data_IF_345889609562
#
_entry.id   IF_345889609562
#
_cell.length_a   1.000
_cell.length_b   1.000
_cell.length_c   1.000
_cell.angle_alpha   90.00
_cell.angle_beta   90.00
_cell.angle_gamma   90.00
#
_symmetry.space_group_name_H-M   'P 1'
#
loop_
_entity.id
_entity.type
_entity.pdbx_description
1 polymer ?
#
# COMPACT_ATOMS: atom_id res chain seq x y z
N UNK A 1 8.66 -23.91 -4.81
CA UNK A 1 8.26 -23.03 -5.92
C UNK A 1 7.78 -22.10 -5.29
N UNK A 2 8.26 -20.59 -5.91
CA UNK A 2 7.41 -19.18 -5.49
C UNK A 2 6.21 -18.90 -5.37
N UNK A 3 5.09 -19.80 -5.87
CA UNK A 3 3.98 -20.24 -6.16
C UNK A 3 3.17 -20.56 -4.81
N UNK A 4 3.62 -20.99 -3.90
CA UNK A 4 3.38 -21.77 -2.61
C UNK A 4 3.34 -20.43 -1.63
N UNK A 5 3.92 -19.52 -2.05
CA UNK A 5 4.40 -18.70 -1.00
C UNK A 5 3.09 -17.54 -0.24
N UNK A 6 2.28 -16.94 0.65
CA UNK A 6 1.52 -16.37 0.43
C UNK A 6 2.09 -15.02 0.01
N UNK A 7 1.06 -14.34 -0.70
CA UNK A 7 1.31 -12.61 -1.39
C UNK A 7 0.51 -11.57 -0.25
N UNK A 8 1.44 -10.71 -0.15
CA UNK A 8 1.11 -9.70 1.00
C UNK A 8 1.22 -8.42 0.19
N UNK A 9 0.29 -7.55 -0.18
CA UNK A 9 -0.12 -6.58 -0.98
C UNK A 9 0.15 -5.57 0.15
N UNK A 10 1.32 -4.73 -0.30
CA UNK A 10 1.47 -3.42 0.52
C UNK A 10 1.20 -2.04 -0.06
N UNK A 11 0.67 -0.88 -0.30
CA UNK A 11 0.30 0.21 -0.73
C UNK A 11 0.88 1.00 -0.19
N UNK A 12 1.66 1.99 -0.07
CA UNK A 12 2.72 3.27 0.12
C UNK A 12 3.91 2.15 0.42
N UNK A 13 4.70 0.80 0.08
CA UNK A 13 5.33 0.41 0.39
C UNK A 13 6.84 0.91 0.32
N UNK A 14 7.07 2.22 -0.44
CA UNK A 14 8.28 2.69 -0.55
C UNK A 14 8.60 4.36 0.00
N UNK A 15 7.75 4.19 1.14
CA UNK A 15 7.53 5.25 2.36
C UNK A 15 8.68 4.91 3.39
N UNK A 16 8.36 5.56 4.52
CA UNK A 16 9.21 5.13 5.71
C UNK A 16 8.97 3.82 6.71
N UNK A 17 7.73 3.84 6.70
CA UNK A 17 6.86 2.80 7.40
C UNK A 17 6.92 2.06 6.34
N UNK A 18 6.36 2.13 5.54
CA UNK A 18 5.95 1.31 4.25
C UNK A 18 7.36 -0.25 3.76
N UNK A 19 8.59 0.90 3.50
CA UNK A 19 9.36 0.20 3.21
C UNK A 19 10.00 -0.86 4.52
N UNK A 20 10.28 -0.36 5.70
CA UNK A 20 10.81 -1.38 6.83
C UNK A 20 9.37 -2.61 7.24
N UNK A 21 8.34 -2.21 6.85
CA UNK A 21 7.61 -3.40 6.72
C UNK A 21 7.44 -4.51 5.88
N UNK A 22 7.82 -3.94 4.54
CA UNK A 22 8.24 -4.82 3.40
C UNK A 22 9.57 -5.89 3.80
N UNK A 23 10.35 -4.92 4.00
CA UNK A 23 11.63 -5.97 4.57
C UNK A 23 11.27 -6.85 5.88
N UNK A 24 10.14 -6.24 6.52
CA UNK A 24 10.05 -7.48 7.33
C UNK A 24 9.14 -8.61 7.04
N UNK A 25 8.30 -8.51 6.06
CA UNK A 25 7.89 -9.61 5.66
C UNK A 25 8.12 -10.17 4.92
N UNK A 26 9.78 -9.50 3.82
CA UNK A 26 10.52 -10.43 3.02
C UNK A 26 11.09 -11.34 4.01
N UNK A 27 12.03 -10.97 5.30
CA UNK A 27 12.35 -11.62 5.82
C UNK A 27 11.66 -12.77 6.51
N UNK A 28 10.50 -12.94 6.65
CA UNK A 28 9.42 -14.03 7.04
C UNK A 28 8.93 -14.81 5.98
N UNK A 29 9.51 -14.36 4.81
CA UNK A 29 9.48 -15.25 3.81
C UNK A 29 8.15 -15.46 2.95
N UNK A 30 7.38 -14.08 3.08
CA UNK A 30 6.48 -14.07 2.06
C UNK A 30 6.68 -13.46 0.99
N UNK A 31 6.10 -13.16 -0.49
CA UNK A 31 6.12 -12.84 -1.33
C UNK A 31 5.27 -11.34 -1.26
N UNK A 32 5.60 -10.27 -1.30
CA UNK A 32 5.00 -9.15 -1.83
C UNK A 32 5.27 -8.29 -2.54
N UNK A 33 3.73 -7.92 -3.07
CA UNK A 33 3.39 -6.84 -4.21
C UNK A 33 3.00 -5.54 -3.35
N UNK A 34 3.95 -4.40 -4.10
CA UNK A 34 4.01 -3.31 -3.77
C UNK A 34 3.45 -2.41 -4.70
N UNK A 35 2.31 -1.23 -4.70
CA UNK A 35 1.80 -0.15 -4.59
C UNK A 35 2.18 0.80 -4.48
N UNK A 36 2.78 1.77 -5.50
CA UNK A 36 3.43 3.02 -4.75
C UNK A 36 3.59 4.18 -6.07
N UNK A 37 3.13 5.38 -5.86
CA UNK A 37 3.49 6.35 -6.62
C UNK A 37 4.38 7.03 -6.60
N UNK A 38 5.44 7.35 -5.52
CA UNK A 38 6.36 7.18 -5.41
C UNK A 38 6.57 8.92 -4.95
N UNK A 39 5.47 9.61 -4.57
CA UNK A 39 5.94 11.10 -4.21
C UNK A 39 5.96 11.22 -2.84
N UNK A 40 6.42 9.84 -2.20
CA UNK A 40 6.40 10.68 -0.62
C UNK A 40 7.36 9.66 -0.31
N UNK A 41 8.28 8.86 -0.80
CA UNK A 41 9.64 8.15 -0.75
C UNK A 41 9.88 6.88 -2.33
N UNK A 42 10.90 6.60 -2.43
CA UNK A 42 11.51 5.56 -3.39
C UNK A 42 12.40 4.86 -2.74
N UNK A 43 12.27 4.27 -1.50
CA UNK A 43 12.84 3.16 -1.09
C UNK A 43 12.42 1.82 -2.00
N UNK A 44 12.87 1.26 -2.71
CA UNK A 44 13.73 -0.16 -3.29
C UNK A 44 13.94 -0.82 -2.44
N UNK A 45 13.61 -2.37 -2.37
CA UNK A 45 14.49 -3.43 -1.95
C UNK A 45 14.71 -4.61 -2.92
N UNK A 46 15.80 -4.90 -3.25
CA UNK A 46 16.28 -5.41 -4.42
C UNK A 46 16.12 -7.37 -3.90
N UNK A 47 14.97 -7.48 -3.92
CA UNK A 47 14.93 -9.27 -3.87
C UNK A 47 13.90 -9.97 -4.78
N UNK A 48 14.40 -10.87 -4.43
CA UNK A 48 13.73 -12.08 -5.86
C UNK A 48 11.95 -12.38 -5.83
N UNK A 49 11.18 -11.59 -4.30
CA UNK A 49 9.96 -11.92 -3.51
C UNK A 49 9.34 -10.83 -3.73
N UNK A 50 9.79 -10.00 -3.88
CA UNK A 50 9.38 -8.47 -4.13
C UNK A 50 9.39 -7.92 -5.22
N UNK A 51 7.90 -7.45 -6.27
CA UNK A 51 7.78 -7.06 -7.04
C UNK A 51 6.90 -5.37 -6.95
N UNK A 52 7.69 -4.51 -7.30
CA UNK A 52 7.02 -3.20 -7.29
C UNK A 52 5.88 -2.38 -8.80
N UNK A 53 4.79 -2.20 -8.12
CA UNK A 53 4.36 -1.32 -9.54
C UNK A 53 4.05 0.08 -8.86
N UNK A 54 4.47 1.05 -9.88
CA UNK A 54 4.67 2.73 -9.79
C UNK A 54 3.64 3.35 -10.29
N UNK A 55 2.65 3.36 -9.49
CA UNK A 55 1.54 3.79 -9.92
C UNK A 55 0.25 4.01 -8.88
N UNK A 56 -0.38 5.12 -9.04
CA UNK A 56 -1.29 5.66 -7.86
C UNK A 56 -2.40 4.39 -7.76
N UNK A 57 -2.89 4.57 -5.96
CA UNK A 57 -3.35 3.38 -6.28
C UNK A 57 -4.93 3.75 -6.78
N UNK A 58 -5.29 4.62 -7.30
CA UNK A 58 -6.85 5.00 -7.76
C UNK A 58 -6.32 4.50 -9.68
N UNK A 59 -5.49 4.25 -9.52
CA UNK A 59 -5.24 4.06 -10.91
C UNK A 59 -4.95 2.27 -11.02
N UNK A 60 -4.48 1.81 -9.63
CA UNK A 60 -3.69 0.34 -10.14
C UNK A 60 -5.21 -0.68 -10.11
N UNK A 61 -5.02 -1.64 -11.01
CA UNK A 61 -6.43 -2.58 -11.05
C UNK A 61 -5.22 -4.36 -11.15
N UNK A 62 -5.61 -4.84 -9.79
CA UNK A 62 -4.75 -5.74 -9.49
C UNK A 62 -5.28 -7.06 -10.32
N UNK A 63 -6.46 -6.91 -10.87
CA UNK A 63 -6.76 -7.75 -11.81
C UNK A 63 -6.12 -7.87 -13.17
N UNK A 64 -6.11 -6.72 -14.15
CA UNK A 64 -5.22 -6.41 -14.96
C UNK A 64 -3.55 -6.51 -15.01
N UNK A 65 -3.36 -6.14 -13.14
CA UNK A 65 -1.68 -6.41 -12.91
C UNK A 65 -1.06 -8.03 -13.39
N UNK A 66 -1.93 -8.57 -13.53
CA UNK A 66 -1.90 -10.19 -12.93
C UNK A 66 -0.78 -10.35 -12.00
N UNK A 67 -1.34 -9.59 -10.49
CA UNK A 67 -0.91 -10.08 -9.44
C UNK A 67 -1.15 -11.63 -8.93
N UNK A 68 -0.15 -12.28 -7.85
CA UNK A 68 -0.77 -13.12 -7.35
C UNK A 68 -2.26 -12.88 -6.34
N UNK A 69 -3.31 -13.49 -5.96
CA UNK A 69 -4.13 -12.99 -5.31
C UNK A 69 -3.31 -12.95 -3.68
N UNK A 70 -3.64 -11.80 -3.34
CA UNK A 70 -3.52 -11.42 -2.01
C UNK A 70 -3.73 -11.84 -0.88
N UNK A 71 -3.54 -12.69 0.29
CA UNK A 71 -4.20 -13.58 1.60
C UNK A 71 -3.63 -12.17 2.26
N UNK A 72 -3.85 -11.10 2.33
CA UNK A 72 -3.55 -9.56 3.01
C UNK A 72 -3.55 -8.77 2.23
N UNK A 73 -4.14 -7.65 2.89
CA UNK A 73 -3.37 -6.12 2.52
C UNK A 73 -3.03 -5.25 3.14
N UNK A 74 -1.86 -4.52 3.02
CA UNK A 74 -1.67 -3.53 4.38
C UNK A 74 -1.70 -2.06 3.67
N UNK A 75 -2.74 -0.86 3.90
CA UNK A 75 -2.98 -0.45 3.08
C UNK A 75 -1.90 0.96 3.84
N UNK A 76 -1.15 1.65 3.37
CA UNK A 76 -0.06 2.55 4.03
C UNK A 76 -0.26 3.87 3.20
N UNK A 77 -0.50 3.69 2.13
CA UNK A 77 -0.49 5.07 0.99
C UNK A 77 -1.88 6.26 1.22
N UNK A 78 -0.99 7.16 1.75
CA UNK A 78 -2.04 8.09 2.44
C UNK A 78 -0.99 9.55 1.72
N UNK A 79 -1.92 10.65 2.15
CA UNK A 79 -1.40 12.24 1.93
C UNK A 79 -1.31 12.68 3.66
N UNK A 80 0.07 12.33 4.07
CA UNK A 80 0.13 12.25 5.66
C UNK A 80 0.31 13.63 5.77
N UNK A 81 0.97 14.80 5.21
CA UNK A 81 1.21 16.22 5.25
C UNK A 81 0.23 17.08 5.92
N UNK A 82 0.12 17.58 7.12
CA UNK A 82 -0.81 18.28 7.71
C UNK A 82 -0.92 19.71 7.06
N UNK A 83 0.65 20.62 6.22
CA UNK A 83 0.57 21.41 5.76
C UNK A 83 -0.18 21.38 4.52
N UNK A 84 -0.04 20.71 3.81
CA UNK A 84 -0.31 20.08 2.35
C UNK A 84 -2.27 19.78 2.33
N UNK A 85 -2.61 19.54 3.74
CA UNK A 85 -3.39 19.31 4.40
C UNK A 85 -4.48 19.92 4.67
N UNK A 86 -3.78 21.07 4.90
CA UNK A 86 -4.55 23.00 5.13
C UNK A 86 -4.61 23.69 3.80
N UNK A 87 -3.41 23.46 2.88
CA UNK A 87 -3.58 24.11 1.75
C UNK A 87 -4.59 23.82 0.73
N UNK A 88 -4.51 22.24 0.84
CA UNK A 88 -5.39 21.87 -0.27
C UNK A 88 -6.48 20.56 0.38
N UNK A 89 -7.30 21.54 1.38
CA UNK A 89 -8.14 20.08 1.64
C UNK A 89 -8.67 18.96 0.97
N UNK A 90 -9.61 19.76 -0.12
CA UNK A 90 -10.42 18.87 -0.80
C UNK A 90 -9.66 17.68 -1.64
N UNK A 91 -8.94 18.08 -1.62
CA UNK A 91 -7.74 16.99 -2.60
C UNK A 91 -7.15 16.20 -1.43
N UNK A 92 -7.02 16.12 -0.89
CA UNK A 92 -6.11 15.29 0.38
C UNK A 92 -7.16 14.64 0.81
N UNK A 93 -8.43 14.81 1.59
CA UNK A 93 -9.73 14.46 1.81
C UNK A 93 -10.14 13.07 0.82
N UNK A 94 -10.75 14.01 -0.20
CA UNK A 94 -10.78 12.91 -1.87
C UNK A 94 -9.97 11.91 -1.74
N UNK A 95 -8.56 12.28 -1.83
CA UNK A 95 -8.06 11.10 -2.13
C UNK A 95 -7.46 10.34 -1.14
N UNK A 96 -7.44 10.56 0.10
CA UNK A 96 -7.48 9.58 1.15
C UNK A 96 -8.38 8.70 1.31
N UNK A 97 -9.72 8.98 1.47
CA UNK A 97 -11.35 8.65 1.07
C UNK A 97 -11.30 7.25 -0.36
N UNK A 98 -10.92 8.12 -1.44
CA UNK A 98 -11.00 7.55 -2.53
C UNK A 98 -10.33 5.74 -2.50
N UNK A 99 -8.60 6.34 -2.06
CA UNK A 99 -7.84 5.57 -1.86
C UNK A 99 -8.12 4.23 -1.56
N UNK A 100 -8.69 4.84 0.18
CA UNK A 100 -9.09 3.51 1.16
C UNK A 100 -10.28 2.63 0.62
N UNK A 101 -11.33 3.30 -0.11
CA UNK A 101 -12.14 2.79 -0.86
C UNK A 101 -12.10 1.76 -2.05
N UNK A 102 -11.27 2.13 -2.88
CA UNK A 102 -10.53 0.89 -3.55
C UNK A 102 -10.03 -0.10 -2.70
N UNK A 103 -9.11 -0.16 -1.90
CA UNK A 103 -8.32 -0.85 -1.40
C UNK A 103 -9.36 -1.83 -0.84
N UNK A 104 -10.50 -0.94 0.08
CA UNK A 104 -11.17 -1.67 0.72
C UNK A 104 -11.99 -3.21 -0.66
N UNK A 105 -12.32 -2.17 -1.70
CA UNK A 105 -13.27 -3.54 -2.69
C UNK A 105 -11.91 -4.50 -2.72
N UNK A 106 -10.71 -4.02 -3.23
CA UNK A 106 -10.04 -5.24 -3.12
C UNK A 106 -9.63 -6.64 -2.53
N UNK A 107 -10.07 -6.02 -1.06
CA UNK A 107 -9.92 -6.96 -0.08
C UNK A 107 -11.64 -7.79 -0.19
N UNK A 108 -12.69 -7.07 -0.15
CA UNK A 108 -13.68 -7.65 -0.73
C UNK A 108 -13.01 -8.63 -1.54
N UNK A 109 -12.96 -7.87 -3.00
CA UNK A 109 -13.16 -9.02 -4.08
C UNK A 109 -11.92 -9.84 -3.59
N UNK A 110 -11.02 -10.30 -3.58
CA UNK A 110 -9.64 -11.43 -3.10
C UNK A 110 -10.30 -12.10 -1.87
N UNK A 111 -10.87 -11.76 -0.98
CA UNK A 111 -11.89 -12.35 0.18
C UNK A 111 -10.38 -12.43 1.11
N UNK A 112 -9.45 -11.45 1.36
CA UNK A 112 -8.86 -11.11 2.17
C UNK A 112 -8.52 -9.89 3.44
N UNK A 113 -7.72 -10.27 4.12
CA UNK A 113 -7.63 -9.55 5.54
C UNK A 113 -6.94 -7.62 5.02
N UNK A 114 -7.81 -6.89 5.43
CA UNK A 114 -7.09 -5.39 5.24
C UNK A 114 -6.81 -4.79 6.47
N UNK A 115 -5.52 -4.45 6.63
CA UNK A 115 -4.81 -3.57 7.63
C UNK A 115 -4.74 -2.19 6.96
N UNK A 116 -5.06 -1.16 7.55
CA UNK A 116 -5.01 0.08 7.19
C UNK A 116 -4.05 0.76 8.68
N UNK A 117 -3.59 1.90 8.53
CA UNK A 117 -2.73 2.73 9.34
C UNK A 117 -3.39 4.04 9.27
N UNK A 118 -3.85 4.69 10.40
CA UNK A 118 -4.11 6.33 11.05
C UNK A 118 -3.58 6.57 11.20
N UNK A 119 -3.27 7.91 10.89
CA UNK A 119 -2.06 9.20 11.19
C UNK A 119 -2.52 9.19 12.86
N UNK A 120 -1.72 9.37 13.67
CA UNK A 120 -1.99 9.97 14.98
C UNK A 120 -1.63 11.22 15.26
N UNK A 121 -0.86 12.30 14.48
CA UNK A 121 -0.56 13.95 14.11
C UNK A 121 -1.43 14.29 14.78
N UNK A 122 -3.00 14.03 13.80
CA UNK A 122 -3.92 14.84 13.65
C UNK A 122 -5.15 14.63 15.41
N UNK A 123 -5.13 13.13 15.45
CA UNK A 123 -5.56 12.78 16.31
C UNK A 123 -5.42 13.32 17.95
N UNK A 124 -4.16 13.65 18.61
CA UNK A 124 -3.77 14.09 19.89
C UNK A 124 -3.29 15.42 19.81
N UNK A 125 -4.36 15.70 18.79
CA UNK A 125 -3.92 17.64 19.31
C UNK A 125 -4.56 17.99 20.86
#
# INVERSE_FOLDING_TARGET
>A
MLTDMPNILVTGGCGFIGSHLVEKLLDQGFFVTVVDDNRSGSHYIEHEMVEYHKCDVMHFNPHHASIEPPSAIFHLANSPRIRRALEFPTETITNNIATTCAVADWARIFNCKLFFATSSSTQYV
#
